data_IF_135179473266
#
_entry.id   IF_135179473266
#
_cell.length_a   1.000
_cell.length_b   1.000
_cell.length_c   1.000
_cell.angle_alpha   90.00
_cell.angle_beta   90.00
_cell.angle_gamma   90.00
#
_symmetry.space_group_name_H-M   'P 1'
#
loop_
_entity.id
_entity.type
_entity.pdbx_description
1 polymer ?
#
# COMPACT_ATOMS: atom_id res chain seq x y z
N UNK A 1 -3.64 -14.43 -18.32
CA UNK A 1 -4.97 -14.15 -18.27
C UNK A 1 -5.16 -13.10 -18.87
N UNK A 2 -5.75 -12.50 -19.61
CA UNK A 2 -5.81 -10.96 -19.95
C UNK A 2 -7.55 -10.05 -18.62
N UNK A 3 -7.36 -8.92 -18.63
CA UNK A 3 -8.44 -8.13 -17.51
C UNK A 3 -9.75 -8.76 -18.43
N UNK A 4 -9.97 -8.82 -19.74
CA UNK A 4 -11.60 -8.81 -20.07
C UNK A 4 -11.92 -9.97 -19.45
N UNK A 5 -10.82 -11.69 -19.06
CA UNK A 5 -11.64 -12.86 -18.93
C UNK A 5 -11.88 -12.64 -17.52
N UNK A 6 -10.90 -11.78 -17.00
CA UNK A 6 -10.68 -11.79 -15.44
C UNK A 6 -12.40 -10.77 -14.85
N UNK A 7 -12.34 -10.37 -15.52
CA UNK A 7 -13.72 -9.56 -15.37
C UNK A 7 -14.91 -10.23 -15.76
N UNK A 8 -15.00 -11.37 -17.08
CA UNK A 8 -16.01 -12.11 -16.73
C UNK A 8 -16.48 -13.14 -15.74
N UNK A 9 -15.17 -13.78 -15.42
CA UNK A 9 -14.92 -14.50 -13.95
C UNK A 9 -15.52 -14.03 -12.73
N UNK A 10 -15.02 -12.64 -12.20
CA UNK A 10 -15.17 -12.12 -10.90
C UNK A 10 -16.86 -11.43 -11.06
N UNK A 11 -17.37 -11.09 -12.45
CA UNK A 11 -18.91 -11.27 -12.35
C UNK A 11 -19.63 -12.60 -11.89
N UNK A 12 -19.26 -13.43 -12.65
CA UNK A 12 -20.21 -14.56 -11.99
C UNK A 12 -19.31 -14.76 -11.24
N UNK A 13 -19.16 -14.39 -10.06
CA UNK A 13 -18.60 -14.63 -8.67
C UNK A 13 -17.56 -15.52 -8.31
N UNK A 14 -16.46 -16.17 -9.47
CA UNK A 14 -15.19 -16.49 -9.33
C UNK A 14 -14.27 -16.24 -8.82
N UNK A 15 -13.40 -16.65 -7.90
CA UNK A 15 -12.43 -15.94 -7.20
C UNK A 15 -11.26 -16.36 -8.08
N UNK A 16 -10.52 -15.22 -8.39
CA UNK A 16 -9.10 -15.26 -9.43
C UNK A 16 -7.96 -16.54 -8.57
N UNK A 17 -7.27 -17.25 -8.62
CA UNK A 17 -5.76 -17.64 -8.64
C UNK A 17 -4.79 -16.36 -8.16
N UNK A 18 -4.05 -16.34 -7.32
CA UNK A 18 -2.81 -15.65 -7.03
C UNK A 18 -2.28 -15.21 -8.54
N UNK A 19 -1.96 -16.00 -9.18
CA UNK A 19 -1.25 -16.16 -10.16
C UNK A 19 -2.08 -15.31 -11.67
N UNK A 20 -3.43 -15.31 -11.44
CA UNK A 20 -4.35 -14.66 -12.37
C UNK A 20 -4.59 -13.59 -11.69
N UNK A 21 -4.35 -13.31 -10.74
CA UNK A 21 -4.44 -11.51 -10.37
C UNK A 21 -3.26 -10.56 -10.44
N UNK A 22 -1.96 -11.27 -10.11
CA UNK A 22 -0.52 -10.76 -10.87
C UNK A 22 -1.15 -10.72 -12.07
N UNK A 23 -1.05 -11.42 -13.25
CA UNK A 23 -1.88 -11.10 -14.76
C UNK A 23 -2.42 -10.16 -15.12
N UNK A 24 -3.27 -9.81 -14.17
CA UNK A 24 -4.35 -8.67 -14.53
C UNK A 24 -3.32 -7.31 -13.95
N UNK A 25 -3.01 -7.48 -12.62
CA UNK A 25 -2.32 -6.38 -12.25
C UNK A 25 -1.53 -6.08 -12.78
N UNK A 26 -0.37 -6.81 -13.37
CA UNK A 26 0.17 -6.26 -14.43
C UNK A 26 -0.12 -5.45 -15.44
N UNK A 27 -1.31 -5.83 -16.10
CA UNK A 27 -1.59 -5.25 -17.51
C UNK A 27 -2.40 -3.98 -16.65
N UNK A 28 -2.99 -3.93 -16.00
CA UNK A 28 -3.33 -2.56 -15.14
C UNK A 28 -2.15 -1.49 -14.44
N UNK A 29 -1.34 -2.24 -14.00
CA UNK A 29 0.48 -1.22 -13.52
C UNK A 29 1.16 -0.81 -14.78
N UNK A 30 0.92 -1.54 -16.09
CA UNK A 30 1.79 -1.14 -17.14
C UNK A 30 0.90 -0.61 -18.17
N UNK A 31 -0.06 0.16 -17.61
CA UNK A 31 -1.11 0.79 -18.78
C UNK A 31 -1.90 0.38 -19.71
N UNK A 32 -1.71 -0.92 -20.01
CA UNK A 32 -2.37 -1.78 -21.05
C UNK A 32 -3.58 -2.13 -20.92
N UNK A 33 -4.23 -2.48 -20.07
CA UNK A 33 -5.71 -2.11 -19.93
C UNK A 33 -6.09 -0.74 -19.69
N UNK A 34 -7.58 -0.86 -20.25
CA UNK A 34 -8.32 0.90 -20.67
C UNK A 34 -8.56 1.33 -19.31
N UNK A 35 -8.96 2.35 -19.18
CA UNK A 35 -10.05 2.98 -17.50
C UNK A 35 -11.65 2.17 -17.68
N UNK A 36 -11.53 2.27 -18.49
CA UNK A 36 -13.26 1.53 -18.42
C UNK A 36 -12.69 -0.42 -17.69
N UNK A 37 -12.27 -1.13 -18.69
CA UNK A 37 -11.66 -1.93 -17.81
C UNK A 37 -11.04 -2.21 -16.21
N UNK A 38 -10.24 -1.21 -16.37
CA UNK A 38 -10.02 -1.15 -14.87
C UNK A 38 -11.14 -0.56 -14.38
N UNK A 39 -11.66 0.46 -14.32
CA UNK A 39 -12.92 0.51 -13.58
C UNK A 39 -14.14 -0.38 -13.22
N UNK A 40 -13.96 -1.55 -14.59
CA UNK A 40 -15.53 -2.58 -14.62
C UNK A 40 -14.59 -3.55 -13.38
N UNK A 41 -13.10 -4.05 -13.63
CA UNK A 41 -12.76 -5.46 -12.73
C UNK A 41 -12.71 -4.59 -11.49
N UNK A 42 -12.05 -3.74 -10.92
CA UNK A 42 -12.36 -3.13 -10.02
C UNK A 42 -13.90 -3.24 -8.96
N UNK A 43 -14.75 -3.12 -9.76
CA UNK A 43 -15.83 -2.32 -8.96
C UNK A 43 -16.79 -4.27 -8.90
N UNK A 44 -16.21 -4.58 -9.76
CA UNK A 44 -17.08 -6.32 -9.69
C UNK A 44 -16.06 -7.11 -8.96
N UNK A 45 -15.02 -6.60 -8.42
CA UNK A 45 -14.01 -7.49 -7.37
C UNK A 45 -14.87 -6.81 -6.35
N UNK A 46 -14.78 -5.71 -5.76
CA UNK A 46 -15.73 -5.18 -4.70
C UNK A 46 -17.10 -5.78 -4.27
N UNK A 47 -17.91 -5.53 -5.68
CA UNK A 47 -19.14 -6.44 -5.52
C UNK A 47 -19.18 -7.87 -5.26
N UNK A 48 -17.46 -8.91 -5.43
CA UNK A 48 -18.06 -10.18 -5.15
C UNK A 48 -17.08 -10.25 -3.49
N UNK A 49 -16.14 -8.88 -3.48
CA UNK A 49 -15.46 -9.20 -2.34
C UNK A 49 -13.64 -9.78 -2.53
N UNK A 50 -12.72 -9.77 -1.92
CA UNK A 50 -11.52 -9.69 -2.67
C UNK A 50 -11.19 -11.18 -1.59
N UNK A 51 -10.63 -11.88 -2.09
CA UNK A 51 -10.07 -13.04 -1.39
C UNK A 51 -8.44 -13.01 -1.11
N UNK A 52 -8.05 -14.00 -0.46
CA UNK A 52 -6.58 -13.70 0.21
C UNK A 52 -5.50 -13.73 -1.00
N UNK A 53 -5.77 -14.84 -1.82
CA UNK A 53 -5.39 -14.80 -2.89
C UNK A 53 -5.14 -13.16 -3.90
N UNK A 54 -6.22 -13.09 -4.28
CA UNK A 54 -6.60 -12.00 -5.18
C UNK A 54 -5.31 -10.81 -4.54
N UNK A 55 -5.97 -10.45 -3.07
CA UNK A 55 -5.08 -9.19 -2.52
C UNK A 55 -3.76 -9.34 -2.21
N UNK A 56 -3.26 -10.68 -2.46
CA UNK A 56 -1.99 -11.48 -2.53
C UNK A 56 -1.08 -10.81 -3.73
N UNK A 57 -2.30 -11.10 -4.57
CA UNK A 57 -1.15 -10.95 -6.01
C UNK A 57 -0.94 -9.41 -6.52
N UNK A 58 -2.07 -8.95 -6.23
CA UNK A 58 -2.03 -7.45 -6.19
C UNK A 58 -1.20 -6.67 -5.75
N UNK A 59 -0.77 -7.18 -4.30
CA UNK A 59 0.11 -6.62 -3.21
C UNK A 59 1.90 -6.79 -3.77
N UNK A 60 1.84 -7.88 -4.26
CA UNK A 60 3.29 -8.73 -5.05
C UNK A 60 3.35 -7.87 -6.68
N UNK A 61 2.51 -7.44 -6.95
CA UNK A 61 2.74 -6.31 -8.68
C UNK A 61 2.96 -5.32 -8.26
N UNK A 62 2.11 -4.66 -6.95
CA UNK A 62 2.90 -3.07 -6.76
C UNK A 62 4.17 -3.08 -5.87
N UNK A 63 4.07 -3.93 -5.04
CA UNK A 63 5.72 -3.84 -4.57
C UNK A 63 6.64 -4.15 -5.35
N UNK A 64 6.48 -5.03 -6.61
CA UNK A 64 7.11 -5.26 -7.76
C UNK A 64 7.67 -3.90 -8.61
N UNK A 65 6.54 -3.12 -8.72
CA UNK A 65 6.21 -2.07 -9.27
C UNK A 65 7.05 -0.84 -8.71
N UNK A 66 6.82 -0.79 -8.00
CA UNK A 66 7.53 0.16 -6.80
C UNK A 66 8.98 0.91 -6.87
N UNK A 67 8.62 1.90 -6.36
CA UNK A 67 10.61 2.58 -6.75
C UNK A 67 10.81 2.16 -5.28
N UNK A 68 12.03 1.04 -5.64
CA UNK A 68 12.78 0.50 -3.98
C UNK A 68 13.74 1.42 -3.37
N UNK A 69 13.35 1.67 -2.25
CA UNK A 69 14.18 2.45 -1.03
C UNK A 69 15.09 1.49 -0.23
N UNK A 70 16.10 1.55 -0.13
CA UNK A 70 17.33 1.06 0.49
C UNK A 70 17.75 1.21 2.20
N UNK A 71 17.16 0.40 3.24
CA UNK A 71 17.31 0.94 4.28
C UNK A 71 18.46 0.44 4.96
N UNK A 72 19.42 0.03 3.81
CA UNK A 72 20.80 -0.85 4.53
C UNK A 72 21.26 -2.00 5.55
N UNK A 73 19.56 -2.11 6.22
CA UNK A 73 19.19 -3.09 6.88
C UNK A 73 19.20 -4.28 6.16
N UNK A 74 19.78 -5.66 6.53
CA UNK A 74 19.57 -6.71 6.21
C UNK A 74 18.37 -7.58 6.76
N UNK A 75 17.06 -7.16 5.81
CA UNK A 75 15.64 -7.90 6.78
C UNK A 75 15.47 -9.50 6.61
N UNK A 76 16.34 -10.43 5.75
CA UNK A 76 16.67 -11.31 5.52
C UNK A 76 17.44 -12.23 6.86
N UNK A 77 18.79 -11.71 7.33
CA UNK A 77 19.20 -12.19 8.52
C UNK A 77 18.56 -11.50 9.60
N UNK A 78 17.76 -11.82 10.22
CA UNK A 78 16.73 -10.71 11.57
C UNK A 78 16.94 -9.64 11.50
N UNK A 79 17.64 -8.36 10.79
CA UNK A 79 17.39 -7.37 10.71
C UNK A 79 16.04 -6.94 10.84
N UNK A 80 15.79 -5.67 11.48
CA UNK A 80 13.84 -5.11 11.50
C UNK A 80 13.98 -3.87 11.05
N UNK A 81 12.83 -3.37 9.83
CA UNK A 81 12.32 -2.25 9.24
C UNK A 81 10.74 -2.46 9.70
N UNK A 82 10.39 -1.53 10.64
CA UNK A 82 9.01 -1.35 11.12
C UNK A 82 8.24 -0.37 9.66
N UNK A 83 6.74 -0.66 9.66
CA UNK A 83 5.74 0.75 9.21
C UNK A 83 4.99 0.54 10.03
N UNK A 84 4.33 2.10 10.16
CA UNK A 84 3.87 2.10 11.30
C UNK A 84 2.26 2.99 9.98
N UNK A 85 1.36 1.95 9.43
CA UNK A 85 0.47 2.59 9.05
C UNK A 85 -0.88 2.49 9.04
N UNK A 86 -1.85 2.79 7.96
CA UNK A 86 -3.02 2.46 8.40
C UNK A 86 -3.59 2.19 7.05
N UNK A 87 -4.89 1.23 6.53
CA UNK A 87 -5.67 1.87 5.33
C UNK A 87 -6.39 3.39 5.35
N UNK A 88 -6.49 3.56 6.28
CA UNK A 88 -7.49 5.29 6.21
C UNK A 88 -8.89 5.12 6.37
N UNK A 89 -9.45 5.89 6.76
CA UNK A 89 -11.08 6.00 6.36
C UNK A 89 -11.69 5.24 7.06
N UNK A 90 -11.38 5.28 8.60
CA UNK A 90 -11.97 4.75 9.68
C UNK A 90 -12.99 5.82 10.12
N UNK A 91 -13.35 7.42 9.79
CA UNK A 91 -13.99 7.88 10.32
C UNK A 91 -13.85 8.53 11.09
N UNK A 92 -12.60 7.81 12.75
CA UNK A 92 -12.78 7.73 13.75
C UNK A 92 -12.04 9.53 14.51
N UNK A 93 -11.79 10.26 13.77
CA UNK A 93 -11.52 11.90 13.87
C UNK A 93 -10.25 11.51 15.43
N UNK A 94 -9.53 10.47 14.87
CA UNK A 94 -8.27 10.64 16.05
C UNK A 94 -6.97 11.13 15.52
N UNK A 95 -6.37 11.84 16.12
CA UNK A 95 -4.99 12.36 15.80
C UNK A 95 -4.06 10.95 14.75
N UNK A 96 -2.93 11.21 14.44
CA UNK A 96 -2.24 10.32 13.10
C UNK A 96 -1.36 9.84 14.05
N UNK A 97 -2.17 8.85 14.74
CA UNK A 97 -1.41 7.59 15.76
C UNK A 97 -0.30 6.83 15.35
N UNK A 98 -0.32 6.25 13.86
CA UNK A 98 0.75 5.65 12.97
C UNK A 98 2.22 6.61 12.78
N UNK A 99 1.69 7.75 12.72
CA UNK A 99 2.64 9.04 12.80
C UNK A 99 3.77 9.41 13.76
N UNK A 100 2.67 9.38 15.17
CA UNK A 100 2.99 9.45 16.05
C UNK A 100 4.01 8.47 16.68
N UNK A 101 3.27 6.73 16.42
CA UNK A 101 3.81 5.42 16.71
C UNK A 101 5.30 5.34 16.24
N UNK A 102 5.61 6.03 14.25
CA UNK A 102 6.71 5.89 13.94
C UNK A 102 8.05 6.62 14.89
N UNK A 103 7.72 8.01 15.53
CA UNK A 103 8.35 8.43 15.81
C UNK A 103 8.76 7.89 17.46
N UNK A 104 8.41 7.50 18.17
CA UNK A 104 8.24 6.73 19.82
C UNK A 104 8.91 5.35 18.87
N UNK A 105 8.60 4.53 17.77
CA UNK A 105 9.39 3.42 18.18
C UNK A 105 11.20 3.60 17.17
N UNK A 106 11.11 5.22 16.11
CA UNK A 106 12.75 5.13 16.07
C UNK A 106 13.10 5.99 17.05
N UNK A 107 12.73 6.44 18.15
CA UNK A 107 13.16 6.89 19.19
C UNK A 107 13.67 5.75 20.25
N UNK A 108 13.19 4.62 19.93
CA UNK A 108 13.48 3.37 20.64
C UNK A 108 14.71 2.42 20.00
N UNK A 109 15.48 3.09 19.37
CA UNK A 109 16.44 2.57 18.07
C UNK A 109 15.63 1.80 17.47
N UNK A 110 14.54 1.54 16.77
CA UNK A 110 14.33 0.86 15.91
C UNK A 110 14.02 1.11 14.36
N UNK A 111 14.58 0.92 13.43
CA UNK A 111 14.15 1.54 12.20
C UNK A 111 12.75 1.67 11.67
N UNK A 112 12.37 2.78 11.22
CA UNK A 112 11.32 2.77 10.30
C UNK A 112 11.58 3.10 9.10
N UNK A 113 10.82 2.73 8.46
CA UNK A 113 10.52 3.29 6.84
C UNK A 113 8.92 3.26 6.89
N UNK A 114 8.35 4.69 7.60
CA UNK A 114 6.61 4.81 7.56
C UNK A 114 6.59 5.46 5.94
N UNK A 115 5.67 4.13 5.26
CA UNK A 115 5.16 4.39 4.46
C UNK A 115 3.80 5.00 4.24
N UNK A 116 3.17 6.69 3.44
CA UNK A 116 2.09 7.33 3.75
C UNK A 116 1.67 8.17 2.86
N UNK A 117 0.40 8.57 3.11
CA UNK A 117 -0.19 9.35 1.88
C UNK A 117 -0.75 10.82 2.64
N UNK A 118 -1.10 11.49 1.56
CA UNK A 118 -2.20 12.80 1.83
C UNK A 118 -3.62 12.15 2.34
N UNK A 119 -4.23 12.95 3.34
CA UNK A 119 -5.83 12.10 3.73
C UNK A 119 -6.79 12.22 2.87
N UNK A 120 -7.45 11.35 2.33
CA UNK A 120 -8.39 10.87 1.18
C UNK A 120 -9.82 11.93 2.27
N UNK A 121 -9.98 10.89 3.02
CA UNK A 121 -11.21 11.14 3.73
C UNK A 121 -11.16 12.48 5.55
N UNK A 122 -9.96 12.06 5.64
CA UNK A 122 -9.85 13.14 6.90
C UNK A 122 -9.56 14.04 7.06
N UNK A 123 -9.20 15.27 7.52
CA UNK A 123 -8.82 16.59 7.94
C UNK A 123 -7.25 16.17 7.72
N UNK A 124 -6.27 15.44 7.99
CA UNK A 124 -4.97 15.80 7.75
C UNK A 124 -4.66 13.90 8.01
N UNK A 125 -3.62 13.53 6.60
CA UNK A 125 -2.98 12.32 6.70
C UNK A 125 -1.87 12.62 7.21
N UNK A 126 -1.33 11.70 7.45
CA UNK A 126 0.35 11.30 7.45
C UNK A 126 1.55 12.80 6.66
N UNK A 127 1.14 12.54 5.88
CA UNK A 127 1.82 13.56 4.98
C UNK A 127 1.85 14.90 5.41
N UNK A 128 0.29 15.36 5.59
CA UNK A 128 0.04 16.95 5.85
C UNK A 128 0.82 17.18 7.27
N UNK A 129 0.29 16.16 8.06
CA UNK A 129 1.23 16.79 9.37
C UNK A 129 2.94 16.87 9.49
N UNK A 130 3.39 16.24 8.77
CA UNK A 130 4.68 15.64 8.56
C UNK A 130 5.29 17.30 7.74
N UNK A 131 4.29 17.34 6.38
CA UNK A 131 4.93 18.75 5.92
C UNK A 131 4.92 19.86 6.96
N UNK A 132 3.47 19.89 7.25
CA UNK A 132 2.99 21.02 8.18
C UNK A 132 4.45 21.56 9.61
N UNK A 133 4.91 20.44 9.68
CA UNK A 133 6.22 20.32 10.46
C UNK A 133 7.42 20.64 9.86
N UNK A 134 7.41 21.30 8.59
CA UNK A 134 8.29 21.36 7.87
C UNK A 134 9.16 19.98 7.07
N UNK A 135 8.65 18.98 7.34
CA UNK A 135 9.58 17.38 6.56
C UNK A 135 9.14 17.78 4.95
N UNK A 136 10.37 17.86 4.32
CA UNK A 136 10.15 17.45 2.94
C UNK A 136 9.70 16.60 2.29
N UNK A 137 8.44 16.17 1.66
CA UNK A 137 7.77 14.99 1.10
C UNK A 137 8.41 14.57 0.07
N UNK A 138 8.97 15.56 -0.65
CA UNK A 138 9.57 15.40 -2.10
C UNK A 138 11.15 15.17 -2.51
N UNK A 139 11.44 14.00 -1.72
CA UNK A 139 12.80 13.59 -1.63
C UNK A 139 13.05 12.40 -2.44
N UNK A 140 14.51 12.43 -3.36
CA UNK A 140 14.57 11.55 -3.86
C UNK A 140 14.82 9.98 -3.05
N UNK A 141 14.76 9.05 -3.68
CA UNK A 141 15.29 7.64 -3.44
C UNK A 141 16.36 7.55 -1.90
N UNK A 142 17.40 8.32 -2.98
CA UNK A 142 18.62 8.11 -2.27
C UNK A 142 18.57 8.92 -0.98
N UNK A 143 17.86 10.06 -0.90
CA UNK A 143 18.31 10.79 0.13
C UNK A 143 17.17 10.47 1.05
N UNK A 144 15.80 9.71 0.85
CA UNK A 144 15.08 8.68 1.82
C UNK A 144 15.81 8.22 2.43
N UNK A 145 16.71 6.62 1.79
CA UNK A 145 17.60 5.84 2.13
C UNK A 145 18.87 6.80 3.04
N UNK A 146 19.27 7.81 3.13
CA UNK A 146 20.29 8.41 3.62
C UNK A 146 19.62 8.85 5.15
N UNK A 147 18.56 9.44 4.95
CA UNK A 147 17.62 9.92 6.51
C UNK A 147 17.13 8.51 7.21
N UNK A 148 17.18 6.85 6.46
CA UNK A 148 16.86 5.84 7.35
C UNK A 148 17.87 5.57 8.41
N UNK A 149 18.87 5.42 6.82
CA UNK A 149 20.57 5.53 7.87
C UNK A 149 20.98 6.30 8.66
N UNK A 150 20.78 7.19 8.41
CA UNK A 150 21.20 8.25 9.30
C UNK A 150 20.49 8.57 11.19
N UNK A 151 18.86 8.96 10.47
CA UNK A 151 18.23 9.34 11.76
C UNK A 151 17.25 8.53 11.98
N UNK A 152 17.79 6.89 11.60
CA UNK A 152 16.51 5.77 11.84
C UNK A 152 15.23 5.77 11.39
N UNK A 153 15.00 7.10 10.48
CA UNK A 153 13.36 7.15 9.90
C UNK A 153 13.53 7.74 8.65
N UNK A 154 12.89 7.25 8.28
CA UNK A 154 12.15 7.56 6.54
C UNK A 154 10.57 7.82 6.36
N UNK A 155 10.50 8.36 5.81
CA UNK A 155 8.93 8.88 5.29
C UNK A 155 8.94 8.42 4.02
N UNK A 156 8.41 7.76 3.22
CA UNK A 156 7.93 6.86 1.97
C UNK A 156 6.70 7.70 1.51
N UNK A 157 6.49 8.58 0.77
CA UNK A 157 5.66 9.09 0.23
C UNK A 157 4.89 8.32 -1.16
N UNK A 158 3.26 8.30 -0.68
CA UNK A 158 3.21 6.66 -1.58
C UNK A 158 3.23 7.74 -3.10
N UNK A 159 2.74 8.68 -3.40
CA UNK A 159 2.49 9.06 -4.82
C UNK A 159 3.79 9.19 -5.26
N UNK A 160 5.01 9.36 -4.93
CA UNK A 160 6.16 9.67 -5.39
C UNK A 160 6.99 8.23 -5.69
N UNK A 161 6.66 7.48 -4.76
CA UNK A 161 6.99 5.94 -5.22
C UNK A 161 6.04 4.67 -5.68
N UNK A 162 4.98 5.02 -5.68
CA UNK A 162 4.65 4.31 -6.90
C UNK A 162 3.51 4.86 -7.89
N UNK A 163 4.90 4.87 -8.95
CA UNK A 163 4.74 5.54 -10.15
C UNK A 163 3.69 4.95 -10.95
N UNK A 164 3.29 3.66 -10.84
CA UNK A 164 2.68 2.52 -11.68
C UNK A 164 1.04 2.96 -11.22
N UNK A 165 0.73 3.73 -10.09
CA UNK A 165 -0.62 4.03 -9.64
C UNK A 165 -1.35 5.00 -11.08
N UNK A 166 -0.69 6.30 -11.51
CA UNK A 166 -1.20 6.93 -12.51
C UNK A 166 -2.04 5.77 -13.37
N UNK A 167 -1.77 4.68 -13.78
CA UNK A 167 -3.25 4.31 -14.58
C UNK A 167 -4.06 4.03 -14.32
N UNK A 168 -4.24 3.81 -12.57
CA UNK A 168 -5.64 3.78 -11.63
C UNK A 168 -6.11 4.88 -11.15
N UNK A 169 -5.68 5.43 -10.87
CA UNK A 169 -5.76 6.83 -10.25
C UNK A 169 -6.91 7.22 -11.02
N UNK A 170 -7.29 7.51 -12.42
CA UNK A 170 -8.30 8.22 -12.86
C UNK A 170 -9.27 7.23 -12.77
N UNK A 171 -9.51 6.23 -12.92
CA UNK A 171 -11.12 5.19 -12.89
C UNK A 171 -11.35 4.98 -11.28
N UNK A 172 -10.36 4.85 -10.24
CA UNK A 172 -10.79 5.05 -9.13
C UNK A 172 -11.37 6.43 -8.78
N UNK A 173 -10.97 7.57 -9.16
CA UNK A 173 -11.36 8.80 -8.94
C UNK A 173 -13.05 8.86 -9.38
N UNK A 174 -13.27 8.45 -10.83
CA UNK A 174 -14.42 8.11 -11.43
C UNK A 174 -15.60 7.89 -11.02
N UNK A 175 -15.50 6.50 -10.46
CA UNK A 175 -16.37 5.35 -9.56
C UNK A 175 -16.18 5.97 -8.86
N UNK A 176 -15.52 6.31 -7.55
CA UNK A 176 -15.76 7.57 -6.62
C UNK A 176 -15.91 6.35 -5.18
N UNK A 177 -15.94 4.65 -5.65
CA UNK A 177 -16.33 3.88 -4.17
C UNK A 177 -15.01 3.68 -3.91
N UNK A 178 -15.09 2.42 -2.68
CA UNK A 178 -13.75 2.05 -2.40
C UNK A 178 -13.78 0.66 -3.08
N UNK A 179 -12.50 0.29 -3.39
CA UNK A 179 -11.90 -1.17 -4.08
C UNK A 179 -10.88 -1.69 -3.43
N UNK A 180 -9.99 -2.43 -4.03
CA UNK A 180 -9.62 -2.98 -3.67
C UNK A 180 -7.60 -2.53 -3.05
N UNK A 181 -7.51 -1.26 -4.00
CA UNK A 181 -6.49 -0.02 -3.79
C UNK A 181 -6.86 0.84 -2.71
N UNK A 182 -7.63 0.51 -1.80
CA UNK A 182 -7.68 1.29 -0.47
C UNK A 182 -7.12 0.26 0.79
N UNK A 183 -7.04 -0.88 0.31
CA UNK A 183 -6.07 -1.80 0.94
C UNK A 183 -4.90 -2.13 1.16
N UNK A 184 -4.62 -2.09 -0.41
CA UNK A 184 -3.38 -2.51 -0.86
C UNK A 184 -2.42 -1.03 -0.42
N UNK A 185 -2.35 0.31 -0.29
CA UNK A 185 -1.45 0.81 0.00
C UNK A 185 -0.63 0.44 1.64
N UNK A 186 -1.01 0.08 2.41
CA UNK A 186 -0.19 -0.51 3.62
C UNK A 186 0.27 -1.84 3.37
N UNK A 187 0.30 -2.37 2.35
CA UNK A 187 0.76 -3.77 1.84
C UNK A 187 1.62 -3.80 1.04
N UNK A 188 2.21 -2.33 0.71
CA UNK A 188 3.42 -2.35 -0.51
C UNK A 188 4.12 -1.39 -0.27
N UNK A 189 4.49 -1.30 0.82
CA UNK A 189 5.20 -0.68 1.65
C UNK A 189 7.56 -0.57 0.88
N UNK A 190 7.84 0.27 -0.17
CA UNK A 190 8.74 0.42 -1.13
C UNK A 190 10.14 -0.11 -0.24
N UNK A 191 10.28 0.24 1.49
CA UNK A 191 11.37 -0.19 1.47
C UNK A 191 11.47 -1.63 2.06
N UNK A 192 10.51 -2.59 1.81
CA UNK A 192 10.50 -3.67 2.32
C UNK A 192 10.11 -4.42 4.11
N UNK A 193 9.56 -3.09 4.65
CA UNK A 193 9.73 -3.43 5.65
C UNK A 193 9.04 -4.68 6.38
N UNK A 194 9.61 -5.43 6.96
CA UNK A 194 9.56 -6.68 7.20
C UNK A 194 8.71 -6.93 8.57
N UNK A 195 8.56 -6.15 9.55
CA UNK A 195 7.57 -5.91 10.25
C UNK A 195 6.42 -4.50 10.82
N UNK A 196 5.04 -4.93 10.87
CA UNK A 196 4.55 -3.66 10.39
C UNK A 196 3.30 -3.52 11.26
N UNK A 197 2.41 -2.38 12.01
CA UNK A 197 1.57 -2.26 13.00
C UNK A 197 0.58 -1.89 11.27
N UNK A 198 -0.08 -2.58 11.56
CA UNK A 198 -1.21 -1.72 10.41
C UNK A 198 -2.95 -1.91 10.59
N UNK A 199 -3.03 -0.54 10.95
CA UNK A 199 -4.49 -0.28 11.13
C UNK A 199 -5.07 -0.12 10.13
N UNK A 200 -6.76 -0.51 10.28
CA UNK A 200 -7.54 -1.37 9.30
C UNK A 200 -9.10 -0.66 9.72
N UNK A 201 -10.16 0.07 8.80
CA UNK A 201 -11.12 0.69 8.71
C UNK A 201 -12.20 -0.26 9.08
N UNK A 202 -12.40 -1.56 9.17
CA UNK A 202 -12.85 -2.19 9.68
C UNK A 202 -12.52 -4.03 10.01
N UNK A 203 -13.00 -4.08 11.37
CA UNK A 203 -12.68 -5.56 11.84
C UNK A 203 -12.46 -6.67 11.12
N UNK A 204 -13.18 -6.58 9.93
CA UNK A 204 -13.53 -8.12 9.09
C UNK A 204 -12.22 -8.54 7.75
N UNK A 205 -11.32 -6.91 8.10
CA UNK A 205 -10.02 -7.13 7.34
C UNK A 205 -9.12 -7.24 8.18
N UNK A 206 -8.42 -7.37 9.16
CA UNK A 206 -7.50 -8.17 10.36
C UNK A 206 -7.06 -9.15 9.81
N UNK A 207 -7.85 -10.61 9.67
CA UNK A 207 -7.48 -11.60 9.32
C UNK A 207 -7.29 -11.68 7.83
N UNK A 208 -7.82 -10.99 7.00
CA UNK A 208 -7.49 -11.24 5.73
C UNK A 208 -5.93 -10.23 5.07
N UNK A 209 -5.76 -9.15 5.92
CA UNK A 209 -5.10 -8.65 5.73
C UNK A 209 -3.62 -8.95 6.46
N UNK A 210 -3.75 -9.64 7.73
CA UNK A 210 -2.90 -10.62 8.17
C UNK A 210 -2.18 -11.91 7.74
N UNK A 211 -2.90 -12.50 6.53
CA UNK A 211 -2.95 -13.17 6.18
C UNK A 211 -1.95 -13.02 5.02
N UNK A 212 -2.36 -12.18 4.18
CA UNK A 212 -1.74 -11.38 3.02
C UNK A 212 -0.60 -11.07 3.62
N UNK A 213 -0.09 -10.14 4.69
CA UNK A 213 1.38 -9.73 5.40
C UNK A 213 2.34 -11.04 5.72
N UNK A 214 2.04 -11.81 5.98
CA UNK A 214 2.36 -13.01 6.15
C UNK A 214 3.05 -13.84 4.77
N UNK A 215 2.32 -13.99 3.82
CA UNK A 215 2.50 -14.33 2.85
C UNK A 215 3.45 -13.63 1.33
N UNK A 216 3.23 -12.36 1.83
CA UNK A 216 4.31 -11.41 1.01
C UNK A 216 5.58 -10.80 2.48
N UNK A 217 5.46 -11.82 3.15
CA UNK A 217 7.30 -11.85 4.27
C UNK A 217 6.91 -10.85 5.25
N UNK A 218 6.10 -10.10 5.72
CA UNK A 218 5.67 -9.14 7.02
C UNK A 218 5.42 -9.81 7.94
N UNK A 219 5.91 -9.49 9.38
CA UNK A 219 5.54 -10.09 10.20
C UNK A 219 4.64 -8.90 11.45
#
# INVERSE_FOLDING_TARGET
MDIRKAIGLVIDGSNLSEEQMIAVMDEIMSGTATPAQIASFITALRIKGETVEEITGAAKVMRNKATHISTGIDTKNQGIVVDTCGTGGDSSGTFNVSTASAFVVAGAGITVAKHGNRSISSKCGSADVLEAAGVKLSLSPEAISECVKKIGIGFLFAPALHGAMKYAIGPRKEIGVRTIFNILGPLTNPAGANVQVLGVFSRELTEPLAAVLGRVGTR
#
